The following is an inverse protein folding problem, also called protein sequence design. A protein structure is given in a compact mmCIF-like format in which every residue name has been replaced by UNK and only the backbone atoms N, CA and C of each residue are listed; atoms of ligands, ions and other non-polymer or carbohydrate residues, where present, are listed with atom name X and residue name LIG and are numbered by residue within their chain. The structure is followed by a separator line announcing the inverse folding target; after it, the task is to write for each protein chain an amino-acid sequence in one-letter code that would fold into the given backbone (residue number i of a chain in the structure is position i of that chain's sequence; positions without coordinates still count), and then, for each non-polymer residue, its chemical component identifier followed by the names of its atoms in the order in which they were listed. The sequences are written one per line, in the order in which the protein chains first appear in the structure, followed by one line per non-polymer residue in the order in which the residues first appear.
data_IF_717134310003
#
_entry.id   IF_717134310003
#
_cell.length_a   1.000
_cell.length_b   1.000
_cell.length_c   1.000
_cell.angle_alpha   90.00
_cell.angle_beta   90.00
_cell.angle_gamma   90.00
#
_symmetry.space_group_name_H-M   'P 1'
#
loop_
_entity.id
_entity.type
_entity.pdbx_description
1 polymer ?
#
# COMPACT_ATOMS: atom_id res chain seq x y z
N UNK A 1 9.10 -21.37 18.94
CA UNK A 1 9.53 -20.35 17.48
C UNK A 1 7.92 -19.38 17.34
N UNK A 2 7.88 -18.26 17.90
CA UNK A 2 6.65 -17.49 17.70
C UNK A 2 7.00 -16.97 16.23
N UNK A 3 5.58 -17.21 15.51
CA UNK A 3 5.79 -16.52 13.77
C UNK A 3 5.84 -15.17 13.62
N UNK A 4 6.33 -15.11 12.84
CA UNK A 4 6.89 -13.54 12.93
C UNK A 4 5.22 -12.81 12.05
N UNK A 5 4.83 -11.78 13.03
CA UNK A 5 3.55 -10.98 12.66
C UNK A 5 3.67 -10.80 11.35
N UNK A 6 4.50 -10.13 10.40
CA UNK A 6 4.68 -9.94 9.33
C UNK A 6 4.20 -11.16 8.38
N UNK A 7 4.24 -12.38 8.43
CA UNK A 7 4.65 -13.81 7.55
C UNK A 7 2.85 -14.24 7.90
N UNK A 8 2.35 -13.98 9.35
CA UNK A 8 1.02 -14.31 9.24
C UNK A 8 0.24 -12.99 8.51
N UNK A 9 0.31 -12.22 8.22
CA UNK A 9 -0.09 -10.92 7.55
C UNK A 9 -0.18 -11.35 6.32
N UNK A 10 0.87 -11.68 5.59
CA UNK A 10 1.47 -12.10 3.63
C UNK A 10 0.62 -13.27 4.10
N UNK A 11 0.58 -14.31 4.66
CA UNK A 11 -0.17 -15.61 4.05
C UNK A 11 -1.83 -15.31 3.91
N UNK A 12 -2.34 -14.12 4.77
CA UNK A 12 -3.89 -13.86 4.53
C UNK A 12 -3.94 -12.99 3.54
N UNK A 13 -2.66 -12.50 3.03
CA UNK A 13 -3.26 -11.26 1.76
C UNK A 13 -3.36 -12.55 1.01
N UNK A 14 -2.07 -13.46 0.75
CA UNK A 14 -1.87 -14.43 -0.44
C UNK A 14 -3.80 -15.21 -0.50
N UNK A 15 -4.22 -15.73 0.62
CA UNK A 15 -5.36 -16.30 0.74
C UNK A 15 -6.41 -15.78 0.16
N UNK A 16 -6.54 -14.77 0.82
CA UNK A 16 -7.72 -13.90 0.01
C UNK A 16 -7.25 -13.58 -1.39
N UNK A 17 -5.84 -13.31 -1.81
CA UNK A 17 -5.99 -12.55 -3.42
C UNK A 17 -6.21 -14.37 -3.95
N UNK A 18 -5.69 -15.24 -3.68
CA UNK A 18 -5.92 -16.61 -4.26
C UNK A 18 -7.98 -17.16 -4.47
N UNK A 19 -8.36 -16.60 -3.39
CA UNK A 19 -9.78 -16.85 -3.34
C UNK A 19 -10.27 -15.79 -4.50
N UNK A 20 -9.63 -14.72 -4.37
CA UNK A 20 -10.24 -13.66 -5.00
C UNK A 20 -10.31 -14.35 -7.07
N UNK A 21 -9.07 -14.58 -6.99
CA UNK A 21 -8.60 -15.68 -8.27
C UNK A 21 -9.56 -16.43 -8.96
N UNK A 22 -9.78 -17.36 -7.99
CA UNK A 22 -10.26 -18.77 -7.92
C UNK A 22 -12.04 -18.45 -8.55
N UNK A 23 -12.84 -16.89 -8.26
CA UNK A 23 -13.93 -16.68 -8.24
C UNK A 23 -14.00 -15.95 -9.72
N UNK A 24 -12.68 -15.67 -10.66
CA UNK A 24 -13.00 -14.96 -11.81
C UNK A 24 -12.16 -15.70 -12.89
N UNK A 25 -11.98 -17.38 -12.71
CA UNK A 25 -11.57 -18.17 -13.54
C UNK A 25 -12.45 -18.74 -13.99
N UNK A 26 -14.08 -18.62 -13.45
CA UNK A 26 -15.04 -19.06 -14.37
C UNK A 26 -15.82 -18.70 -15.25
N UNK A 27 -14.93 -17.56 -15.54
CA UNK A 27 -15.49 -16.59 -16.43
C UNK A 27 -14.53 -16.25 -17.70
N UNK A 28 -14.47 -15.85 -19.03
CA UNK A 28 -13.36 -15.64 -19.68
C UNK A 28 -12.01 -14.50 -19.62
N UNK A 29 -11.06 -14.68 -19.62
CA UNK A 29 -9.70 -14.16 -19.73
C UNK A 29 -10.13 -12.39 -19.72
N UNK A 30 -9.55 -11.38 -19.19
CA UNK A 30 -9.81 -9.86 -18.99
C UNK A 30 -8.90 -8.89 -17.80
N UNK A 31 -9.25 -8.00 -17.99
CA UNK A 31 -8.33 -6.88 -17.31
C UNK A 31 -8.68 -7.39 -15.71
N UNK A 32 -9.75 -7.82 -15.39
CA UNK A 32 -9.81 -7.76 -14.05
C UNK A 32 -8.70 -9.23 -13.89
N UNK A 33 -9.24 -10.37 -14.20
CA UNK A 33 -7.88 -11.60 -14.22
C UNK A 33 -6.20 -10.77 -14.11
N UNK A 34 -6.28 -10.31 -15.09
CA UNK A 34 -4.52 -9.60 -14.76
C UNK A 34 -4.43 -8.52 -13.68
N UNK A 35 -5.01 -8.10 -13.10
CA UNK A 35 -5.19 -7.10 -11.84
C UNK A 35 -5.12 -7.62 -11.00
N UNK A 36 -5.69 -9.03 -10.53
CA UNK A 36 -6.17 -10.12 -9.78
C UNK A 36 -4.86 -11.09 -9.94
N UNK A 37 -4.46 -11.60 -11.02
CA UNK A 37 -3.22 -12.21 -11.04
C UNK A 37 -1.67 -11.02 -10.54
N UNK A 38 -1.64 -9.85 -10.97
CA UNK A 38 -0.97 -8.82 -10.55
C UNK A 38 -0.60 -9.04 -8.75
N UNK A 39 -1.77 -8.59 -8.34
CA UNK A 39 -2.15 -8.74 -7.03
C UNK A 39 -1.68 -10.06 -6.35
N UNK A 40 -2.12 -10.96 -6.44
CA UNK A 40 -1.31 -12.42 -6.26
C UNK A 40 0.09 -12.33 -6.11
N UNK A 41 1.01 -11.41 -7.16
CA UNK A 41 2.55 -11.67 -7.13
C UNK A 41 3.00 -10.51 -6.32
N UNK A 42 2.37 -9.55 -6.18
CA UNK A 42 2.97 -8.09 -5.90
C UNK A 42 2.36 -7.55 -4.57
N UNK A 43 0.89 -8.04 -4.27
CA UNK A 43 0.82 -7.53 -2.76
C UNK A 43 1.13 -8.23 -1.44
N UNK A 44 1.68 -9.71 -1.42
CA UNK A 44 2.41 -10.24 -0.29
C UNK A 44 3.60 -9.74 -0.07
N UNK A 45 4.13 -8.96 -1.14
CA UNK A 45 5.94 -8.34 -0.79
C UNK A 45 5.40 -7.19 -0.01
N UNK A 46 4.64 -6.13 -0.63
CA UNK A 46 4.41 -4.95 -0.44
C UNK A 46 3.88 -5.17 1.28
N UNK A 47 3.09 -5.76 1.32
CA UNK A 47 2.24 -5.81 2.88
C UNK A 47 3.09 -6.61 4.03
N UNK A 48 4.50 -7.39 2.97
CA UNK A 48 5.56 -7.72 4.08
C UNK A 48 6.00 -6.69 4.71
N UNK A 49 6.84 -6.09 3.56
CA UNK A 49 7.41 -4.58 4.20
C UNK A 49 6.17 -3.25 5.38
N UNK A 50 5.38 -3.14 4.65
CA UNK A 50 4.16 -2.49 5.24
C UNK A 50 4.00 -3.07 6.85
N UNK A 51 4.15 -4.03 7.07
CA UNK A 51 3.37 -4.98 8.17
C UNK A 51 5.05 -5.06 9.20
N UNK A 52 6.09 -5.03 8.45
CA UNK A 52 7.48 -5.11 9.11
C UNK A 52 7.40 -3.21 10.27
N UNK A 53 7.17 -2.68 9.51
CA UNK A 53 6.98 -1.59 9.60
C UNK A 53 6.81 -1.14 11.29
N UNK A 54 5.71 -2.38 12.22
CA UNK A 54 5.67 -2.41 13.51
C UNK A 54 6.37 -2.62 14.29
N UNK A 55 7.41 -4.02 13.70
CA UNK A 55 8.47 -4.27 14.15
C UNK A 55 9.60 -3.10 14.48
N UNK A 56 9.83 -2.04 13.51
CA UNK A 56 10.87 -0.99 13.80
C UNK A 56 10.30 0.38 14.79
N UNK A 57 9.50 -0.04 15.38
CA UNK A 57 9.18 1.36 16.33
C UNK A 57 10.14 1.44 17.60
N UNK A 58 10.61 2.35 18.08
CA UNK A 58 11.63 2.84 18.27
C UNK A 58 12.60 2.74 17.96
N UNK A 59 12.91 2.04 16.63
CA UNK A 59 14.08 2.14 16.12
C UNK A 59 14.31 2.46 14.77
N UNK A 60 15.64 2.97 14.21
CA UNK A 60 16.05 4.03 13.04
C UNK A 60 15.13 5.52 13.96
N UNK A 61 15.33 5.92 12.86
CA UNK A 61 14.43 7.63 12.31
C UNK A 61 13.01 7.03 12.17
N UNK A 62 11.76 7.72 12.39
CA UNK A 62 10.54 7.70 11.84
C UNK A 62 10.35 8.15 10.43
N UNK A 63 11.38 9.29 9.86
CA UNK A 63 11.64 9.47 9.03
C UNK A 63 12.36 8.59 7.58
N UNK A 64 13.21 7.65 8.23
CA UNK A 64 13.90 6.18 7.66
C UNK A 64 12.50 5.12 7.51
N UNK A 65 11.66 5.20 8.77
CA UNK A 65 10.94 4.14 8.25
C UNK A 65 10.39 3.95 7.51
N UNK A 66 9.12 6.00 7.54
CA UNK A 66 8.20 6.19 6.42
C UNK A 66 8.95 6.21 4.76
N UNK A 67 9.89 6.26 4.79
CA UNK A 67 10.73 6.88 3.56
C UNK A 67 10.71 5.41 2.66
N UNK A 68 11.13 4.20 3.80
CA UNK A 68 10.72 2.60 3.29
C UNK A 68 9.87 2.22 3.31
N UNK A 69 8.74 2.63 3.50
CA UNK A 69 6.72 2.45 3.05
C UNK A 69 6.77 3.29 2.07
N UNK A 70 7.58 4.31 1.76
CA UNK A 70 6.60 5.17 0.60
C UNK A 70 7.25 4.48 -0.19
N UNK A 71 8.63 4.27 -0.47
CA UNK A 71 9.13 3.57 -1.83
C UNK A 71 8.50 2.67 -2.35
N UNK A 72 8.34 1.46 -0.95
CA UNK A 72 7.33 0.05 -1.82
C UNK A 72 5.69 0.14 -2.22
N UNK A 73 5.27 1.50 -1.60
CA UNK A 73 4.37 1.80 -2.18
C UNK A 73 3.95 2.26 -3.24
N UNK A 74 4.94 3.31 -3.70
CA UNK A 74 5.15 3.50 -5.36
C UNK A 74 5.55 2.37 -5.93
N UNK A 75 6.74 1.79 -5.64
CA UNK A 75 6.36 0.87 -6.10
C UNK A 75 5.42 -0.16 -6.69
N UNK A 76 4.73 -0.78 -5.66
CA UNK A 76 3.01 -1.61 -5.50
C UNK A 76 2.63 -0.65 -6.89
N UNK A 77 2.66 0.14 -6.64
CA UNK A 77 1.55 0.86 -7.61
C UNK A 77 1.70 0.96 -8.94
N UNK A 78 3.80 1.08 -9.57
CA UNK A 78 3.92 1.06 -10.51
C UNK A 78 3.71 -0.12 -11.64
N UNK A 79 3.59 -1.44 -10.70
CA UNK A 79 3.60 -2.57 -10.83
C UNK A 79 1.99 -2.89 -11.07
N UNK A 80 1.24 -2.70 -10.60
CA UNK A 80 -0.79 -2.61 -11.03
C UNK A 80 -1.18 -2.21 -10.95
N UNK A 81 -0.71 -0.09 -11.26
CA UNK A 81 -2.08 0.45 -11.45
C UNK A 81 -2.89 0.30 -12.81
N UNK A 82 -1.58 0.19 -14.18
CA UNK A 82 -2.12 0.49 -15.42
C UNK A 82 -3.45 -0.62 -15.67
N UNK A 83 -3.30 -2.20 -14.80
CA UNK A 83 -4.36 -2.96 -14.99
C UNK A 83 -5.49 -2.93 -13.89
N UNK A 84 -4.95 -1.84 -13.10
CA UNK A 84 -6.21 -1.42 -12.26
C UNK A 84 -7.30 -0.42 -12.77
N UNK A 85 -5.93 0.58 -13.58
CA UNK A 85 -6.98 1.17 -14.30
C UNK A 85 -7.89 1.11 -15.76
N UNK A 86 -7.42 0.13 -16.26
CA UNK A 86 -8.22 -1.01 -16.75
C UNK A 86 -9.97 -1.20 -16.54
N UNK A 87 -9.69 -1.86 -15.33
CA UNK A 87 -10.47 -2.77 -14.68
C UNK A 87 -11.72 -1.55 -14.12
N UNK A 88 -11.21 -0.22 -13.87
CA UNK A 88 -12.19 0.96 -13.32
C UNK A 88 -12.59 1.55 -14.26
N UNK A 89 -12.10 1.27 -15.41
CA UNK A 89 -12.94 1.91 -16.64
C UNK A 89 -13.53 1.23 -17.29
N UNK A 90 -14.11 0.07 -17.12
CA UNK A 90 -15.26 -0.75 -17.39
C UNK A 90 -16.26 -0.77 -16.18
N UNK A 91 -17.33 -0.31 -16.54
CA UNK A 91 -18.69 -0.29 -15.11
C UNK A 91 -18.51 -1.71 -14.60
N UNK A 92 -18.82 -2.82 -15.70
CA UNK A 92 -19.00 -3.96 -14.97
C UNK A 92 -18.19 -4.84 -14.33
N UNK A 93 -16.47 -4.13 -14.94
CA UNK A 93 -15.63 -4.79 -14.28
C UNK A 93 -15.29 -3.82 -13.04
N UNK A 94 -15.91 -2.88 -12.64
CA UNK A 94 -15.48 -2.35 -11.33
C UNK A 94 -16.55 -2.84 -10.42
N UNK A 95 -17.94 -3.15 -10.92
CA UNK A 95 -18.63 -3.82 -9.85
C UNK A 95 -18.46 -5.01 -9.46
N UNK A 96 -17.78 -5.88 -10.15
CA UNK A 96 -16.72 -7.32 -9.91
C UNK A 96 -15.76 -7.18 -9.28
N UNK A 97 -14.68 -5.99 -9.54
CA UNK A 97 -13.46 -5.94 -8.40
C UNK A 97 -14.27 -6.05 -7.24
N UNK A 98 -15.36 -4.55 -7.17
CA UNK A 98 -15.59 -4.79 -6.04
C UNK A 98 -16.21 -5.74 -5.01
N UNK A 99 -17.34 -6.58 -5.82
CA UNK A 99 -18.05 -8.51 -5.25
C UNK A 99 -16.51 -8.63 -4.78
N UNK A 100 -15.49 -9.04 -5.38
CA UNK A 100 -14.17 -10.00 -5.20
C UNK A 100 -13.52 -9.43 -4.04
N UNK A 101 -13.20 -7.90 -4.29
CA UNK A 101 -12.52 -7.53 -3.16
C UNK A 101 -12.76 -7.26 -1.31
N UNK A 102 -14.25 -6.99 -1.75
CA UNK A 102 -14.95 -5.66 -0.65
C UNK A 102 -14.60 -7.14 0.45
N UNK A 103 -15.45 -8.27 0.52
CA UNK A 103 -15.41 -9.31 1.33
C UNK A 103 -14.40 -9.95 2.20
N UNK A 104 -13.45 -9.28 1.14
CA UNK A 104 -11.70 -10.52 1.81
C UNK A 104 -10.77 -9.13 2.26
N UNK A 105 -11.63 -7.87 2.49
CA UNK A 105 -10.64 -6.50 3.20
C UNK A 105 -9.92 -6.18 2.30
N UNK A 106 -9.68 -6.13 1.03
CA UNK A 106 -8.62 -6.16 0.37
C UNK A 106 -8.63 -4.30 -0.14
N UNK A 107 -7.54 -3.75 -0.07
CA UNK A 107 -8.11 -2.87 -0.21
C UNK A 107 -6.92 -1.25 0.50
N UNK A 108 -6.34 -0.32 -0.14
CA UNK A 108 -5.44 1.04 0.24
C UNK A 108 -5.62 0.94 2.36
N UNK A 109 -7.16 0.55 2.53
CA UNK A 109 -7.46 1.31 4.25
C UNK A 109 -6.25 0.28 5.31
N UNK A 110 -5.68 -0.76 4.56
CA UNK A 110 -5.03 -2.03 5.37
C UNK A 110 -3.60 -1.28 5.37
N UNK A 111 -2.85 -0.53 4.60
CA UNK A 111 -1.59 -0.17 4.51
C UNK A 111 -1.64 1.55 5.45
N UNK A 112 -2.82 1.89 5.15
CA UNK A 112 -3.13 2.83 6.21
C UNK A 112 -3.42 2.58 7.48
N UNK A 113 -3.77 1.61 7.87
CA UNK A 113 -4.24 1.22 8.99
C UNK A 113 -2.80 0.67 9.98
N UNK A 114 -1.87 0.14 9.08
CA UNK A 114 -0.36 -0.08 9.56
C UNK A 114 0.21 0.58 9.75
N UNK A 115 0.12 1.97 8.98
CA UNK A 115 0.88 3.04 9.40
C UNK A 115 0.36 3.86 9.91
N UNK A 116 -0.69 4.01 10.61
CA UNK A 116 -1.47 4.81 11.69
C UNK A 116 -1.29 3.67 13.26
N UNK A 117 -0.96 2.69 12.96
CA UNK A 117 -1.04 1.84 14.24
C UNK A 117 0.78 2.33 14.69
N UNK A 118 1.44 2.21 13.49
CA UNK A 118 3.22 2.52 13.72
C UNK A 118 3.04 3.97 14.16
N UNK A 119 2.45 5.02 13.91
CA UNK A 119 2.86 6.39 14.09
C UNK A 119 2.21 6.60 15.36
N UNK A 120 1.17 5.35 15.91
CA UNK A 120 0.27 5.87 17.19
C UNK A 120 1.47 5.17 17.96
N UNK A 121 1.83 4.52 17.76
CA UNK A 121 3.22 3.72 18.99
C UNK A 121 4.33 4.29 19.42
N UNK A 122 4.86 5.28 17.77
CA UNK A 122 5.72 6.23 17.91
C UNK A 122 5.59 7.56 18.47
N UNK A 123 4.43 7.77 18.44
CA UNK A 123 3.60 8.94 19.47
C UNK A 123 3.67 8.78 20.78
N UNK A 124 3.38 7.57 21.45
CA UNK A 124 3.75 6.79 22.78
C UNK A 124 5.07 6.97 23.13
N UNK A 125 5.85 6.96 22.45
CA UNK A 125 7.37 7.32 22.38
C UNK A 125 7.97 8.56 22.55
N UNK A 126 6.94 9.65 21.80
CA UNK A 126 7.47 11.07 22.04
C UNK A 126 8.18 11.10 20.85
N UNK A 127 8.45 10.15 20.18
CA UNK A 127 8.91 10.65 18.77
C UNK A 127 8.48 10.84 17.43
N UNK A 128 7.36 11.25 17.74
CA UNK A 128 5.95 11.59 16.64
C UNK A 128 4.87 12.59 17.77
N UNK A 129 5.07 14.03 17.27
CA UNK A 129 4.13 15.00 17.79
C UNK A 129 3.06 14.80 18.02
N UNK A 130 2.64 15.30 19.36
CA UNK A 130 1.39 14.62 19.97
C UNK A 130 0.06 15.63 18.91
N UNK A 131 0.37 16.42 18.44
CA UNK A 131 -0.97 17.14 17.40
C UNK A 131 -1.35 15.98 16.55
N UNK A 132 -0.15 15.12 15.84
CA UNK A 132 -0.26 14.68 14.23
C UNK A 132 -1.30 13.77 14.42
N UNK A 133 -2.19 13.49 13.97
CA UNK A 133 -3.13 12.91 14.15
C UNK A 133 -2.62 11.34 12.74
N UNK A 134 -2.63 10.51 13.55
CA UNK A 134 -1.74 9.34 12.42
C UNK A 134 -2.60 8.40 11.51
N UNK A 135 -4.14 8.40 11.49
CA UNK A 135 -4.89 8.16 10.33
C UNK A 135 -4.57 9.34 9.10
N UNK A 136 -4.61 10.25 9.45
CA UNK A 136 -4.67 11.00 8.73
C UNK A 136 -3.55 11.30 7.49
N UNK A 137 -2.04 11.50 8.93
CA UNK A 137 -0.57 11.27 8.09
C UNK A 137 -0.70 9.94 6.96
N UNK A 138 -1.38 8.59 7.53
CA UNK A 138 -1.27 7.95 6.81
C UNK A 138 -2.02 7.23 5.73
N UNK A 139 -3.00 8.47 5.42
CA UNK A 139 -4.10 8.39 4.11
C UNK A 139 -3.12 9.55 3.05
N UNK A 140 -2.70 10.79 3.72
CA UNK A 140 -1.97 11.54 3.04
C UNK A 140 -0.79 11.11 2.47
N UNK A 141 0.07 9.93 2.85
CA UNK A 141 1.21 9.04 2.54
C UNK A 141 0.93 8.17 1.35
N UNK A 142 -0.16 7.59 1.60
CA UNK A 142 -0.58 6.44 0.62
C UNK A 142 -1.27 7.03 -0.45
N UNK A 143 -1.56 8.07 -0.45
CA UNK A 143 -2.55 8.78 -1.46
C UNK A 143 -1.38 9.13 -2.31
N UNK A 144 -0.13 10.13 -1.47
CA UNK A 144 0.57 10.67 -2.29
C UNK A 144 1.00 10.13 -3.30
N UNK A 145 1.83 8.67 -2.54
CA UNK A 145 2.48 7.33 -3.40
C UNK A 145 1.97 6.99 -4.65
N UNK A 146 0.65 6.78 -4.20
CA UNK A 146 -0.83 6.81 -5.51
C UNK A 146 -0.92 8.07 -6.48
N UNK A 147 -0.66 9.13 -6.14
CA UNK A 147 -0.86 10.08 -7.18
C UNK A 147 1.05 10.00 -7.73
N UNK A 148 1.96 9.61 -6.89
CA UNK A 148 3.07 9.68 -7.93
C UNK A 148 3.36 8.19 -8.84
N UNK A 149 2.66 7.04 -8.31
CA UNK A 149 2.79 6.36 -9.56
C UNK A 149 1.40 7.21 -10.83
N UNK A 150 0.51 7.34 -10.57
CA UNK A 150 -0.63 8.01 -10.99
C UNK A 150 0.09 8.50 -12.62
N UNK A 151 0.86 9.63 -11.90
CA UNK A 151 1.62 10.59 -12.42
C UNK A 151 2.58 9.95 -13.38
N UNK A 152 3.43 9.07 -13.00
CA UNK A 152 4.30 9.05 -13.76
C UNK A 152 3.50 7.69 -15.29
N UNK A 153 2.76 6.84 -14.81
CA UNK A 153 1.46 6.21 -15.72
C UNK A 153 0.80 7.07 -16.53
N UNK A 154 0.65 8.31 -16.42
CA UNK A 154 0.38 8.81 -17.44
C UNK A 154 0.43 9.83 -18.01
N UNK A 155 1.73 10.70 -17.75
CA UNK A 155 2.64 11.48 -18.05
C UNK A 155 4.01 10.59 -18.72
N UNK A 156 4.43 9.81 -18.32
CA UNK A 156 5.98 9.02 -18.47
C UNK A 156 6.24 9.15 -17.22
N UNK A 157 7.49 8.59 -17.14
CA UNK A 157 8.27 8.12 -15.84
C UNK A 157 9.24 9.54 -15.08
N UNK A 158 9.23 10.23 -16.73
CA UNK A 158 10.19 12.18 -16.36
C UNK A 158 9.62 12.97 -15.51
N UNK A 159 8.17 12.93 -15.63
CA UNK A 159 7.11 13.68 -14.87
C UNK A 159 7.14 13.40 -13.51
N UNK A 160 7.84 12.60 -13.11
CA UNK A 160 8.11 12.70 -11.38
C UNK A 160 9.46 12.90 -10.56
N UNK A 161 9.70 13.40 -9.68
CA UNK A 161 10.99 12.43 -9.50
C UNK A 161 11.22 11.71 -9.04
N UNK A 162 13.02 11.59 -8.95
CA UNK A 162 13.31 9.83 -8.49
C UNK A 162 12.38 8.92 -7.63
N UNK A 163 12.26 8.25 -7.78
CA UNK A 163 11.38 7.75 -6.45
C UNK A 163 11.96 7.66 -4.58
N UNK A 164 13.25 7.73 -4.43
CA UNK A 164 13.99 8.20 -3.58
C UNK A 164 13.57 9.64 -2.97
N UNK A 165 13.78 10.32 -4.02
CA UNK A 165 13.57 12.27 -3.99
C UNK A 165 12.41 12.30 -3.39
N UNK A 166 11.11 11.63 -3.90
CA UNK A 166 9.38 11.85 -3.54
C UNK A 166 9.45 11.54 -2.49
N UNK A 167 9.89 9.80 -2.27
CA UNK A 167 9.61 9.60 -1.15
C UNK A 167 9.91 10.45 0.09
N UNK A 168 11.25 10.95 0.16
CA UNK A 168 11.90 11.91 1.07
C UNK A 168 11.48 12.91 1.02
N UNK A 169 11.18 13.84 0.24
CA UNK A 169 10.46 15.08 0.06
C UNK A 169 9.00 15.16 0.83
N UNK A 170 8.06 13.92 0.86
CA UNK A 170 6.79 13.87 1.06
C UNK A 170 7.06 14.06 2.52
N UNK A 171 7.90 12.48 3.11
CA UNK A 171 8.35 12.69 4.41
C UNK A 171 8.47 13.31 5.02
N UNK A 172 9.72 14.44 4.60
CA UNK A 172 9.63 16.02 5.26
C UNK A 172 8.60 16.99 5.01
N UNK A 173 7.67 16.83 4.42
CA UNK A 173 6.64 17.63 4.45
C UNK A 173 5.42 17.22 5.19
N UNK A 174 5.79 15.82 5.44
CA UNK A 174 4.54 15.41 6.40
C UNK A 174 4.82 16.27 8.17
N UNK A 175 5.76 16.80 8.62
CA UNK A 175 6.39 17.82 9.22
C UNK A 175 6.21 16.79 11.06
N UNK A 176 6.44 15.26 11.07
CA UNK A 176 6.29 14.48 12.18
C UNK A 176 6.85 14.35 13.65
N UNK A 177 8.42 15.58 13.17
CA UNK A 177 9.16 15.20 14.76
C UNK A 177 8.64 16.61 15.54
N UNK A 178 8.61 16.20 16.77
CA UNK A 178 8.13 16.95 18.24
C UNK A 178 8.93 18.29 17.72
#
# INVERSE_FOLDING_TARGET
MSENPADLVRRRVVEAVSDSMRSVQHREHGELHLYLSLLQDRLPVYVGTVADLLSHVGQASVHKNLVMVAEATITFYNEVLAAKVAVVASPAQLVRLRQVMGPRQLGPHQAENSVAAYLRQEQELGRVAEEVEPQAVARLLIGACLNCAFTGLLLGDDAVPPRHEYATGLIHGLRLSP
#
